data_IF_326743882518
#
_entry.id   IF_326743882518
#
_cell.length_a   1.000
_cell.length_b   1.000
_cell.length_c   1.000
_cell.angle_alpha   90.00
_cell.angle_beta   90.00
_cell.angle_gamma   90.00
#
_symmetry.space_group_name_H-M   'P 1'
#
loop_
_entity.id
_entity.type
_entity.pdbx_description
1 polymer ?
#
# COMPACT_ATOMS: atom_id res chain seq x y z
N UNK A 1 -0.40 -13.61 7.04
CA UNK A 1 -0.08 -12.02 7.04
C UNK A 1 0.89 -11.39 7.91
N UNK A 2 2.28 -10.83 7.59
CA UNK A 2 3.00 -10.58 8.24
C UNK A 2 3.42 -9.06 8.52
N UNK A 3 3.67 -8.36 9.75
CA UNK A 3 4.19 -7.11 9.70
C UNK A 3 5.49 -7.46 10.63
N UNK A 4 6.65 -6.58 9.84
CA UNK A 4 7.96 -6.74 10.70
C UNK A 4 7.96 -5.53 10.96
N UNK A 5 8.74 -5.08 12.47
CA UNK A 5 9.43 -3.26 12.73
C UNK A 5 10.62 -3.87 12.05
N UNK A 6 11.46 -3.57 11.11
CA UNK A 6 13.11 -3.35 10.52
C UNK A 6 13.74 -2.43 11.48
N UNK A 7 15.27 -2.79 11.61
CA UNK A 7 15.89 -1.87 12.20
C UNK A 7 15.94 -0.30 12.10
N UNK A 8 15.59 -0.02 10.76
CA UNK A 8 15.44 1.45 10.55
C UNK A 8 13.97 2.18 10.83
N UNK A 9 13.47 1.21 11.77
CA UNK A 9 12.18 1.66 12.57
C UNK A 9 11.10 1.55 10.87
N UNK A 10 11.27 1.06 9.90
CA UNK A 10 10.55 1.18 9.02
C UNK A 10 9.46 -0.32 9.25
N UNK A 11 7.96 -0.04 9.21
CA UNK A 11 6.74 -1.25 9.06
C UNK A 11 6.99 -1.91 7.81
N UNK A 12 7.34 -2.75 7.31
CA UNK A 12 7.44 -3.77 6.63
C UNK A 12 5.91 -4.64 6.48
N UNK A 13 5.50 -4.66 5.57
CA UNK A 13 4.07 -5.82 5.88
C UNK A 13 4.31 -6.13 4.29
N UNK A 14 4.09 -7.70 4.74
CA UNK A 14 3.76 -8.79 3.71
C UNK A 14 2.57 -9.80 3.33
N UNK A 15 1.72 -10.34 2.75
CA UNK A 15 1.10 -10.87 2.85
C UNK A 15 1.79 -12.64 2.56
N UNK A 16 1.22 -13.58 3.11
CA UNK A 16 1.51 -15.18 2.72
C UNK A 16 0.93 -15.60 2.48
N UNK A 17 -0.25 -15.19 1.09
CA UNK A 17 -1.63 -15.88 0.61
C UNK A 17 -1.82 -14.71 -0.52
N UNK A 18 -2.55 -15.35 -1.53
CA UNK A 18 -3.04 -14.56 -2.45
C UNK A 18 -4.30 -13.46 -1.80
N UNK A 19 -5.01 -14.41 -0.71
CA UNK A 19 -5.97 -13.66 -0.02
C UNK A 19 -5.82 -12.73 0.80
N UNK A 20 -4.44 -12.75 1.37
CA UNK A 20 -3.94 -11.57 1.69
C UNK A 20 -3.61 -10.67 1.55
N UNK A 21 -3.17 -11.01 0.08
CA UNK A 21 -2.64 -9.67 -1.12
C UNK A 21 -3.40 -9.33 -1.32
N UNK A 22 -4.76 -9.83 -1.85
CA UNK A 22 -5.89 -8.87 -2.06
C UNK A 22 -6.42 -7.96 -0.84
N UNK A 23 -6.34 -8.90 0.39
CA UNK A 23 -7.22 -7.71 1.55
C UNK A 23 -6.17 -6.72 1.68
N UNK A 24 -4.59 -7.09 1.55
CA UNK A 24 -3.89 -5.56 1.94
C UNK A 24 -3.91 -4.24 0.65
N UNK A 25 -3.97 -4.90 -0.27
CA UNK A 25 -4.39 -4.23 -1.23
C UNK A 25 -5.48 -3.34 -1.34
N UNK A 26 -6.49 -4.04 -0.74
CA UNK A 26 -7.98 -3.56 -0.71
C UNK A 26 -7.94 -2.34 0.63
N UNK A 27 -7.42 -2.87 2.12
CA UNK A 27 -6.83 -2.12 3.58
C UNK A 27 -5.75 -0.91 2.84
N UNK A 28 -4.81 -0.87 1.95
CA UNK A 28 -3.92 0.26 1.56
C UNK A 28 -4.72 1.17 1.01
N UNK A 29 -5.79 1.16 0.00
CA UNK A 29 -6.63 1.80 -1.07
C UNK A 29 -7.24 2.55 0.21
N UNK A 30 -7.80 2.27 1.00
CA UNK A 30 -8.57 2.71 2.29
C UNK A 30 -7.98 3.63 3.26
N UNK A 31 -7.06 3.18 3.54
CA UNK A 31 -6.17 3.93 4.64
C UNK A 31 -5.07 4.29 4.54
N UNK A 32 -4.18 4.41 3.31
CA UNK A 32 -2.91 4.80 2.74
C UNK A 32 -3.17 6.40 1.68
N UNK A 33 -3.03 7.59 1.86
CA UNK A 33 -3.43 8.16 1.09
C UNK A 33 -1.70 8.44 0.30
N UNK A 34 -1.34 7.99 -0.81
CA UNK A 34 -0.07 8.01 -1.34
C UNK A 34 -0.17 9.65 -2.19
N UNK A 35 -0.71 10.11 -2.12
CA UNK A 35 -0.63 11.44 -2.48
C UNK A 35 -0.25 12.28 -1.63
N UNK A 36 -0.39 12.37 -0.41
CA UNK A 36 0.00 13.24 0.44
C UNK A 36 1.18 13.07 1.63
N UNK A 37 2.35 13.67 0.58
CA UNK A 37 3.48 13.54 1.53
C UNK A 37 3.62 14.87 2.84
N UNK A 38 2.95 15.16 3.20
CA UNK A 38 2.95 16.47 4.09
C UNK A 38 2.37 15.54 5.79
N UNK A 39 1.68 14.14 5.18
CA UNK A 39 1.54 13.57 6.57
C UNK A 39 2.96 13.18 7.21
N UNK A 40 3.28 13.08 8.94
CA UNK A 40 3.68 12.16 9.19
C UNK A 40 3.47 10.74 9.78
N UNK A 41 3.51 9.82 8.38
CA UNK A 41 2.98 8.21 8.77
C UNK A 41 4.65 8.07 9.13
N UNK A 42 4.54 6.70 9.72
CA UNK A 42 5.54 5.64 9.42
C UNK A 42 5.81 5.55 8.49
N UNK A 43 7.21 5.14 8.73
CA UNK A 43 7.75 4.72 7.51
C UNK A 43 7.53 2.85 7.09
N UNK A 44 6.62 3.22 6.20
CA UNK A 44 5.12 1.46 5.85
C UNK A 44 6.32 1.37 4.20
N UNK A 45 6.69 -0.10 4.24
CA UNK A 45 6.93 -0.72 3.26
C UNK A 45 5.66 -1.86 3.03
N UNK A 46 5.19 -2.11 1.98
CA UNK A 46 4.26 -2.78 1.27
C UNK A 46 4.97 -3.75 0.54
N UNK A 47 5.17 -4.81 0.38
CA UNK A 47 6.13 -5.72 -0.16
C UNK A 47 4.96 -6.78 -0.83
N UNK A 48 4.50 -6.53 -2.11
CA UNK A 48 3.91 -7.42 -3.08
C UNK A 48 4.70 -8.10 -4.09
N UNK A 49 5.80 -8.69 -3.79
CA UNK A 49 6.74 -9.31 -4.52
C UNK A 49 6.56 -10.63 -4.82
N UNK A 50 5.61 -11.66 -4.11
CA UNK A 50 5.14 -12.81 -4.73
C UNK A 50 3.96 -12.80 -5.32
N UNK A 51 3.44 -11.49 -5.09
CA UNK A 51 1.61 -11.38 -5.61
C UNK A 51 1.29 -10.47 -6.35
N UNK A 52 2.54 -10.48 -7.69
CA UNK A 52 1.95 -9.21 -8.33
C UNK A 52 0.90 -9.20 -9.26
N UNK A 53 -0.05 -9.94 -9.32
CA UNK A 53 -1.65 -9.97 -9.44
C UNK A 53 -2.30 -9.68 -8.69
N UNK A 54 -1.98 -9.29 -7.33
CA UNK A 54 -3.04 -9.09 -6.57
C UNK A 54 -2.80 -7.49 -6.30
N UNK A 55 -2.09 -6.57 -6.12
CA UNK A 55 -1.86 -5.22 -6.66
C UNK A 55 -2.53 -4.48 -7.49
N UNK A 56 -3.77 -3.64 -7.86
CA UNK A 56 -4.38 -3.11 -9.06
C UNK A 56 -3.60 -2.39 -8.72
N UNK A 57 -3.53 -1.51 -10.39
CA UNK A 57 -2.99 -0.58 -10.53
C UNK A 57 -2.79 0.53 -9.78
N UNK A 58 -2.50 1.36 -9.15
CA UNK A 58 -2.48 2.63 -8.91
C UNK A 58 -2.60 3.57 -10.12
N UNK A 59 -3.81 3.84 -10.19
CA UNK A 59 -4.10 4.18 -11.58
C UNK A 59 -3.75 6.34 -10.78
N UNK A 60 -2.93 6.96 -10.91
CA UNK A 60 -2.43 7.64 -10.44
C UNK A 60 -3.34 8.49 -11.29
N UNK A 61 -4.48 9.66 -10.97
CA UNK A 61 -5.75 10.27 -11.93
C UNK A 61 -4.59 11.35 -12.27
N UNK A 62 -4.29 11.75 -13.91
CA UNK A 62 -3.77 12.86 -14.08
C UNK A 62 -4.57 14.54 -13.12
N UNK A 63 -3.67 15.18 -12.77
CA UNK A 63 -4.20 16.40 -11.96
C UNK A 63 -5.00 17.27 -12.97
N UNK A 64 -6.47 17.19 -13.31
CA UNK A 64 -7.45 17.77 -13.90
C UNK A 64 -8.56 17.91 -14.28
N UNK A 65 -9.26 16.28 -13.76
CA UNK A 65 -10.75 16.66 -13.84
C UNK A 65 -11.62 16.23 -12.62
N UNK A 66 -12.19 17.59 -12.48
CA UNK A 66 -12.80 18.01 -11.40
C UNK A 66 -14.24 17.39 -11.99
N UNK A 67 -14.90 16.74 -11.21
CA UNK A 67 -16.01 16.30 -11.07
C UNK A 67 -17.46 17.42 -11.84
N UNK A 68 -17.96 17.16 -13.19
CA UNK A 68 -19.39 17.64 -13.03
C UNK A 68 -20.23 17.03 -12.48
#
# INVERSE_FOLDING_TARGET
>A
MKATILADGTLHVAPESDVEAYALDQWCRVNIDYRRADVHAPKICVDFNDYPGAMQSLTLRPPGEAQQ
#
